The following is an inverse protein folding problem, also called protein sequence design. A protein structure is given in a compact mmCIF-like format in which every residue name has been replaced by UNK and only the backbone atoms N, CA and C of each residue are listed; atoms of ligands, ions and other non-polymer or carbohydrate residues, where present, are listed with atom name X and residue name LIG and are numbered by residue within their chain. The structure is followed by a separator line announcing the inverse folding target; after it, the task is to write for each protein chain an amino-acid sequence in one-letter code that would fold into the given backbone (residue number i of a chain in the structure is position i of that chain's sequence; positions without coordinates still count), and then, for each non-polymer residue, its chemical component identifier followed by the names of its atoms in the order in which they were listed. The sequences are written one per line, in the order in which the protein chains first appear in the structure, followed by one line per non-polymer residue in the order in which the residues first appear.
data_IF_112202460631
#
_entry.id   IF_112202460631
#
_cell.length_a   1.000
_cell.length_b   1.000
_cell.length_c   1.000
_cell.angle_alpha   90.00
_cell.angle_beta   90.00
_cell.angle_gamma   90.00
#
_symmetry.space_group_name_H-M   'P 1'
#
loop_
_entity.id
_entity.type
_entity.pdbx_description
1 polymer ?
#
# COMPACT_ATOMS: atom_id res chain seq x y z
N UNK A 1 14.74 11.45 -11.35
CA UNK A 1 13.86 11.67 -10.26
C UNK A 1 14.98 12.53 -9.09
N UNK A 2 16.56 12.93 -9.59
CA UNK A 2 17.40 13.82 -9.37
C UNK A 2 17.14 15.04 -10.12
N UNK A 3 16.92 14.93 -11.09
CA UNK A 3 16.34 15.90 -12.23
C UNK A 3 14.99 16.25 -12.15
N UNK A 4 14.42 15.85 -11.76
CA UNK A 4 12.86 16.30 -11.33
C UNK A 4 13.11 17.14 -10.11
N UNK A 5 14.03 16.65 -9.25
CA UNK A 5 13.89 17.51 -8.30
C UNK A 5 14.63 18.98 -8.61
N UNK A 6 15.70 19.19 -9.47
CA UNK A 6 16.51 20.10 -9.66
C UNK A 6 15.67 20.65 -10.77
N UNK A 7 14.61 20.40 -11.79
CA UNK A 7 13.95 21.02 -12.87
C UNK A 7 12.82 22.20 -11.97
N UNK A 8 12.45 21.42 -10.84
CA UNK A 8 11.35 22.17 -10.34
C UNK A 8 11.53 23.06 -9.29
N UNK A 9 13.27 23.39 -9.01
CA UNK A 9 13.77 24.42 -8.25
C UNK A 9 14.17 25.65 -9.81
N UNK A 10 13.58 25.73 -10.66
CA UNK A 10 13.77 26.49 -11.76
C UNK A 10 12.88 27.65 -11.88
N UNK A 11 11.51 27.27 -11.17
CA UNK A 11 10.05 27.50 -12.30
C UNK A 11 9.39 27.58 -10.68
N UNK A 12 10.01 28.82 -10.80
CA UNK A 12 9.14 30.37 -9.86
C UNK A 12 8.28 31.01 -11.06
N UNK A 13 7.43 30.10 -11.76
CA UNK A 13 6.41 30.49 -12.39
C UNK A 13 5.27 31.92 -11.35
N UNK A 14 5.21 33.48 -12.47
CA UNK A 14 4.48 34.05 -12.02
C UNK A 14 2.97 33.78 -12.04
N UNK A 15 2.33 34.19 -10.98
CA UNK A 15 0.68 33.53 -11.14
C UNK A 15 -0.24 34.24 -12.05
N UNK A 16 -0.26 33.66 -13.34
CA UNK A 16 -1.29 33.91 -14.02
C UNK A 16 -2.39 32.76 -13.92
N UNK A 17 -3.37 32.95 -13.26
CA UNK A 17 -4.51 31.93 -12.93
C UNK A 17 -5.22 32.03 -14.32
N UNK A 18 -4.67 30.46 -15.33
CA UNK A 18 -5.66 30.06 -15.95
C UNK A 18 -6.79 29.13 -15.76
N UNK A 19 -8.06 30.48 -16.21
CA UNK A 19 -9.16 29.76 -15.88
C UNK A 19 -9.81 28.94 -17.02
N UNK A 20 -9.35 27.71 -16.38
CA UNK A 20 -10.07 26.11 -17.11
C UNK A 20 -11.23 26.50 -17.37
N UNK A 21 -12.08 26.36 -18.39
CA UNK A 21 -13.68 26.33 -17.97
C UNK A 21 -13.89 25.04 -18.35
N UNK A 22 -14.86 25.51 -17.06
CA UNK A 22 -15.62 23.51 -16.92
C UNK A 22 -15.79 22.88 -17.71
N UNK A 23 -16.01 23.21 -19.02
CA UNK A 23 -16.24 22.67 -20.42
C UNK A 23 -14.72 21.85 -21.29
N UNK A 24 -13.47 22.37 -20.17
CA UNK A 24 -12.43 21.62 -20.97
C UNK A 24 -12.44 20.11 -20.89
N UNK A 25 -12.06 19.40 -21.77
CA UNK A 25 -11.98 18.34 -21.73
C UNK A 25 -11.49 17.66 -20.82
N UNK A 26 -9.99 18.05 -19.78
CA UNK A 26 -9.61 17.31 -18.63
C UNK A 26 -9.88 17.11 -17.44
N UNK A 27 -11.29 18.38 -16.89
CA UNK A 27 -12.38 18.21 -15.61
C UNK A 27 -13.20 17.12 -16.33
N UNK A 28 -13.97 16.60 -17.27
CA UNK A 28 -15.32 15.66 -17.56
C UNK A 28 -14.20 14.33 -17.39
N UNK A 29 -13.02 14.21 -17.53
CA UNK A 29 -12.23 13.19 -17.31
C UNK A 29 -11.96 12.76 -16.09
N UNK A 30 -11.19 13.89 -15.38
CA UNK A 30 -11.25 13.59 -13.52
C UNK A 30 -12.47 13.04 -12.93
N UNK A 31 -13.82 13.88 -13.17
CA UNK A 31 -15.17 13.14 -12.46
C UNK A 31 -15.21 11.85 -13.20
N UNK A 32 -14.80 11.63 -14.47
CA UNK A 32 -15.24 9.80 -14.58
C UNK A 32 -13.93 8.99 -13.89
N UNK A 33 -12.81 9.76 -14.17
CA UNK A 33 -12.00 8.55 -12.95
C UNK A 33 -12.58 8.31 -11.61
N UNK A 34 -12.50 9.66 -11.14
CA UNK A 34 -12.90 9.83 -9.70
C UNK A 34 -14.14 8.88 -9.21
N UNK A 35 -15.61 8.99 -9.93
CA UNK A 35 -16.41 8.16 -10.00
C UNK A 35 -16.57 6.38 -10.01
N UNK A 36 -15.48 6.34 -11.30
CA UNK A 36 -15.14 5.27 -11.23
C UNK A 36 -13.87 4.93 -10.24
N UNK A 37 -13.38 5.24 -9.69
CA UNK A 37 -12.93 4.61 -8.85
C UNK A 37 -13.78 4.14 -7.25
N UNK A 38 -14.72 5.37 -6.87
CA UNK A 38 -15.38 5.09 -5.97
C UNK A 38 -16.20 3.76 -6.10
N UNK A 39 -16.59 3.64 -7.32
CA UNK A 39 -17.44 2.34 -7.75
C UNK A 39 -16.93 0.79 -7.39
N UNK A 40 -15.42 1.36 -8.09
CA UNK A 40 -14.93 -0.46 -8.08
C UNK A 40 -14.17 -0.77 -6.62
N UNK A 41 -13.77 0.83 -5.72
CA UNK A 41 -13.77 0.55 -4.19
C UNK A 41 -15.09 0.24 -3.32
N UNK A 42 -15.99 0.54 -3.78
CA UNK A 42 -17.55 0.02 -3.05
C UNK A 42 -17.81 -1.55 -3.57
N UNK A 43 -16.97 -1.85 -4.71
CA UNK A 43 -17.56 -2.81 -5.92
C UNK A 43 -16.87 -3.99 -4.52
N UNK A 44 -15.32 -3.47 -4.52
CA UNK A 44 -14.76 -4.23 -3.67
C UNK A 44 -14.94 -4.45 -1.82
N UNK A 45 -15.40 -3.49 -1.36
CA UNK A 45 -15.82 -3.67 -0.08
C UNK A 45 -16.81 -4.53 0.21
N UNK A 46 -17.88 -4.20 -0.99
CA UNK A 46 -19.23 -5.68 -1.06
C UNK A 46 -19.21 -6.26 -1.29
N UNK A 47 -18.12 -6.99 -2.20
CA UNK A 47 -17.72 -8.50 -2.50
C UNK A 47 -17.13 -9.10 -1.54
N UNK A 48 -16.60 -8.18 -0.74
CA UNK A 48 -15.54 -9.04 0.46
C UNK A 48 -16.12 -8.87 1.92
N UNK A 49 -17.58 -8.33 1.75
CA UNK A 49 -17.99 -7.82 3.32
C UNK A 49 -18.58 -9.20 3.89
N UNK A 50 -18.40 -10.35 3.44
CA UNK A 50 -19.34 -11.80 4.27
C UNK A 50 -18.73 -11.91 4.91
N UNK A 51 -16.96 -12.09 3.95
CA UNK A 51 -15.57 -12.73 4.55
C UNK A 51 -15.06 -11.82 5.80
N UNK A 52 -15.33 -10.37 5.93
CA UNK A 52 -14.83 -9.71 6.48
C UNK A 52 -15.55 -9.30 8.01
N UNK A 53 -17.11 -10.13 7.90
CA UNK A 53 -17.93 -9.90 9.01
C UNK A 53 -17.78 -11.51 10.15
N UNK A 54 -17.14 -12.25 8.91
CA UNK A 54 -17.07 -13.72 9.51
C UNK A 54 -15.60 -13.54 10.14
N UNK A 55 -14.64 -12.62 10.00
CA UNK A 55 -13.38 -12.31 10.45
C UNK A 55 -13.56 -11.94 11.56
N UNK A 56 -14.70 -10.85 11.71
CA UNK A 56 -14.87 -10.14 13.11
C UNK A 56 -16.00 -10.85 13.65
N UNK A 57 -16.59 -11.76 13.66
CA UNK A 57 -17.31 -12.29 14.81
C UNK A 57 -16.53 -13.35 15.19
N UNK A 58 -15.76 -14.53 13.70
CA UNK A 58 -15.15 -15.51 14.89
C UNK A 58 -13.27 -15.52 15.02
N UNK A 59 -12.86 -14.32 15.07
CA UNK A 59 -11.93 -14.39 15.18
C UNK A 59 -11.48 -13.53 16.37
N UNK A 60 -10.24 -14.13 17.19
CA UNK A 60 -9.45 -12.52 17.98
C UNK A 60 -9.16 -11.50 17.67
N UNK A 61 -10.30 -10.08 18.35
CA UNK A 61 -9.50 -8.90 17.50
C UNK A 61 -8.29 -8.58 17.73
N UNK A 62 -7.35 -8.73 16.66
CA UNK A 62 -5.49 -8.16 16.98
C UNK A 62 -5.96 -6.63 16.63
N UNK A 63 -4.60 -5.71 17.46
CA UNK A 63 -4.13 -4.65 17.28
C UNK A 63 -4.56 -4.51 15.39
N UNK A 64 -3.65 -5.28 14.50
CA UNK A 64 -3.89 -5.26 12.79
C UNK A 64 -5.21 -5.18 12.29
N UNK A 65 -6.21 -5.94 13.06
CA UNK A 65 -7.58 -5.89 12.64
C UNK A 65 -8.26 -4.61 12.46
N UNK A 66 -7.77 -3.72 13.99
CA UNK A 66 -8.48 -2.81 14.75
C UNK A 66 -8.11 -1.41 13.46
N UNK A 67 -6.74 -1.55 13.20
CA UNK A 67 -5.99 -0.46 12.30
C UNK A 67 -6.57 -1.04 10.72
N UNK A 68 -6.68 -1.88 10.56
CA UNK A 68 -7.30 -2.28 9.10
C UNK A 68 -8.39 -2.20 8.55
N UNK A 69 -9.30 -2.17 9.32
CA UNK A 69 -11.07 -1.04 9.82
C UNK A 69 -10.70 -0.24 9.56
N UNK A 70 -9.87 0.96 10.43
CA UNK A 70 -9.80 1.84 10.40
C UNK A 70 -9.23 2.50 9.06
N UNK A 71 -8.12 1.84 8.44
CA UNK A 71 -7.88 2.15 7.41
C UNK A 71 -8.81 2.21 6.48
N UNK A 72 -9.37 1.37 6.04
CA UNK A 72 -10.54 1.03 5.14
C UNK A 72 -11.87 1.82 5.26
N UNK A 73 -12.37 2.97 6.42
CA UNK A 73 -12.91 3.57 6.77
C UNK A 73 -12.33 4.81 5.82
N UNK A 74 -10.74 5.09 6.47
CA UNK A 74 -10.05 6.52 6.21
C UNK A 74 -9.93 5.97 4.71
N UNK A 75 -9.87 5.05 3.82
CA UNK A 75 -9.84 5.16 2.65
C UNK A 75 -11.17 5.44 1.94
N UNK A 76 -12.23 4.94 2.63
CA UNK A 76 -13.64 5.00 1.86
C UNK A 76 -14.17 6.61 1.99
N UNK A 77 -13.98 7.26 2.80
CA UNK A 77 -14.05 8.60 3.04
C UNK A 77 -13.66 9.55 2.28
N UNK A 78 -11.83 9.26 1.84
CA UNK A 78 -11.52 10.18 1.32
C UNK A 78 -11.39 9.92 -0.20
N UNK A 79 -11.93 8.62 -0.51
CA UNK A 79 -12.30 8.76 -1.87
C UNK A 79 -13.97 9.41 -2.01
N UNK A 80 -14.67 9.20 -1.25
CA UNK A 80 -15.63 9.48 -1.56
C UNK A 80 -15.73 11.28 -1.64
N UNK A 81 -14.69 11.54 -0.68
CA UNK A 81 -14.87 13.11 -0.29
C UNK A 81 -14.04 13.63 -1.83
N UNK A 82 -12.98 13.22 -2.00
CA UNK A 82 -12.49 13.33 -3.84
C UNK A 82 -13.55 13.27 -4.56
N UNK A 83 -13.71 12.26 -4.90
CA UNK A 83 -15.28 12.26 -6.05
C UNK A 83 -16.51 13.19 -5.58
N UNK A 84 -16.69 13.74 -4.54
CA UNK A 84 -17.97 15.14 -4.28
C UNK A 84 -16.82 16.06 -4.97
N UNK A 85 -15.14 16.70 -4.92
CA UNK A 85 -14.78 17.81 -4.77
C UNK A 85 -14.72 17.84 -6.77
N UNK A 86 -15.33 16.60 -7.35
CA UNK A 86 -14.74 16.92 -8.87
C UNK A 86 -15.75 16.85 -9.53
N UNK A 87 -17.23 16.15 -8.36
CA UNK A 87 -18.40 16.17 -9.44
C UNK A 87 -19.44 17.20 -8.64
N UNK A 88 -19.43 17.79 -7.23
CA UNK A 88 -20.44 18.04 -7.19
C UNK A 88 -20.17 20.03 -7.00
N UNK A 89 -21.41 20.51 -7.69
CA UNK A 89 -21.15 22.00 -6.91
C UNK A 89 -21.10 22.94 -5.90
N UNK A 90 -19.86 22.82 -5.49
CA UNK A 90 -19.60 23.02 -4.02
C UNK A 90 -19.32 24.65 -3.57
N UNK A 91 -19.35 25.23 -4.68
CA UNK A 91 -19.09 27.24 -4.23
C UNK A 91 -18.36 27.28 -3.51
N UNK A 92 -18.73 27.78 -2.16
CA UNK A 92 -18.12 28.41 -1.05
C UNK A 92 -17.33 27.09 -0.15
N UNK A 93 -17.86 25.83 0.05
CA UNK A 93 -17.48 25.16 0.44
C UNK A 93 -15.97 24.02 -0.35
N UNK A 94 -15.84 24.50 -1.07
CA UNK A 94 -14.61 23.86 -2.31
C UNK A 94 -13.56 24.03 -1.26
N UNK A 95 -13.01 25.01 -0.41
CA UNK A 95 -12.16 25.14 -0.16
C UNK A 95 -11.29 24.17 1.46
N UNK A 96 -13.09 24.00 2.09
CA UNK A 96 -13.55 23.20 3.16
C UNK A 96 -13.14 22.11 2.44
N UNK A 97 -13.84 21.19 1.58
CA UNK A 97 -13.97 20.08 1.15
C UNK A 97 -12.42 19.77 0.92
N UNK A 98 -11.58 20.55 -0.10
CA UNK A 98 -10.22 19.99 -0.65
C UNK A 98 -9.43 20.11 0.35
N UNK A 99 -9.14 20.68 1.84
CA UNK A 99 -8.73 20.86 2.99
C UNK A 99 -8.68 19.26 3.31
N UNK A 100 -10.46 19.42 3.45
CA UNK A 100 -10.71 18.06 4.74
C UNK A 100 -10.34 16.73 3.69
N UNK A 101 -10.15 17.10 2.45
CA UNK A 101 -9.67 15.22 1.45
C UNK A 101 -8.21 15.58 1.03
N UNK A 102 -7.41 16.39 1.49
CA UNK A 102 -6.40 16.51 2.08
C UNK A 102 -5.49 15.89 2.98
N UNK A 103 -6.36 16.13 4.14
CA UNK A 103 -5.87 15.62 5.40
C UNK A 103 -6.35 14.33 5.78
N UNK A 104 -7.47 13.98 4.85
CA UNK A 104 -7.77 12.44 4.89
C UNK A 104 -6.93 11.42 3.96
N UNK A 105 -5.73 12.21 3.16
CA UNK A 105 -4.67 11.25 2.45
C UNK A 105 -3.67 11.16 3.43
N UNK A 106 -3.69 12.10 4.64
CA UNK A 106 -2.69 12.22 5.65
C UNK A 106 -3.12 10.46 6.80
N UNK A 107 -4.18 10.75 6.99
CA UNK A 107 -4.59 9.33 7.60
C UNK A 107 -4.30 7.87 7.10
N UNK A 108 -5.14 8.25 5.61
CA UNK A 108 -4.86 7.17 5.16
C UNK A 108 -3.31 6.24 4.89
N UNK A 109 -2.32 7.28 4.41
CA UNK A 109 -0.59 6.94 4.23
C UNK A 109 -0.59 6.28 5.59
N UNK A 110 -0.75 7.65 6.86
CA UNK A 110 -0.28 6.95 8.31
C UNK A 110 -1.08 5.25 8.38
N UNK A 111 -2.27 5.29 8.07
CA UNK A 111 -2.78 3.82 8.16
C UNK A 111 -1.99 2.50 7.77
N UNK A 112 -1.76 2.52 6.65
CA UNK A 112 -1.22 1.94 5.38
C UNK A 112 0.43 1.59 6.13
N UNK A 113 0.79 2.54 6.04
CA UNK A 113 2.51 2.52 7.02
C UNK A 113 2.41 1.91 8.29
N UNK A 114 1.32 2.27 9.21
CA UNK A 114 1.46 1.56 10.43
C UNK A 114 0.86 0.37 10.09
N UNK A 115 0.20 -0.44 8.91
CA UNK A 115 -0.16 -1.69 8.76
C UNK A 115 1.13 -3.00 8.33
N UNK A 116 2.18 -1.44 7.57
CA UNK A 116 3.44 -2.09 6.75
C UNK A 116 4.18 -2.28 8.07
N UNK A 117 4.36 -1.56 8.99
CA UNK A 117 5.23 -1.11 9.91
C UNK A 117 4.46 -2.99 10.98
N UNK A 118 3.24 -3.07 11.37
CA UNK A 118 2.92 -4.45 11.94
C UNK A 118 3.36 -5.58 11.22
N UNK A 119 3.40 -5.55 9.97
CA UNK A 119 4.21 -6.95 9.26
C UNK A 119 5.85 -6.75 9.25
N UNK A 120 6.29 -5.80 9.72
CA UNK A 120 7.82 -5.99 10.05
C UNK A 120 8.02 -6.44 11.31
N UNK A 121 7.06 -5.96 11.97
CA UNK A 121 7.42 -6.29 13.99
C UNK A 121 6.85 -8.03 13.84
N UNK A 122 6.07 -8.30 12.78
CA UNK A 122 5.28 -9.59 13.18
C UNK A 122 6.77 -10.55 12.78
N UNK A 123 7.53 -10.09 11.89
CA UNK A 123 8.47 -10.54 10.81
C UNK A 123 9.99 -10.91 11.68
N UNK A 124 10.21 -9.96 12.54
CA UNK A 124 11.43 -9.35 13.07
C UNK A 124 11.17 -9.81 14.59
N UNK A 125 10.38 -10.36 15.28
CA UNK A 125 9.75 -10.72 16.70
C UNK A 125 11.55 -10.94 17.47
N UNK A 126 12.73 -11.25 16.93
CA UNK A 126 13.98 -11.32 17.74
C UNK A 126 14.81 -10.31 17.74
N UNK A 127 14.22 -9.89 16.05
CA UNK A 127 15.15 -8.40 16.17
C UNK A 127 14.83 -7.27 16.50
N UNK A 128 15.17 -6.50 17.80
CA UNK A 128 14.68 -5.35 18.66
C UNK A 128 15.40 -3.96 17.55
N UNK A 129 16.16 -3.83 17.13
CA UNK A 129 17.10 -2.65 16.87
C UNK A 129 15.88 -2.52 15.59
N UNK A 130 15.96 -3.72 14.58
CA UNK A 130 15.16 -3.41 12.83
C UNK A 130 13.86 -2.76 13.51
N UNK A 131 13.27 -3.53 14.17
CA UNK A 131 11.77 -2.98 14.75
C UNK A 131 12.00 -1.43 15.13
N UNK A 132 12.78 -0.60 16.13
CA UNK A 132 12.95 0.08 16.70
C UNK A 132 13.17 1.28 14.85
N UNK A 133 14.05 0.89 14.29
CA UNK A 133 14.61 1.74 12.91
C UNK A 133 13.04 1.96 12.39
N UNK A 134 12.48 0.77 12.43
CA UNK A 134 11.16 1.12 11.01
C UNK A 134 10.40 1.46 11.89
N UNK A 135 9.98 1.74 13.38
CA UNK A 135 9.07 2.51 14.21
C UNK A 135 9.52 4.01 13.93
N UNK A 136 10.78 4.41 13.69
CA UNK A 136 11.17 5.56 13.67
C UNK A 136 10.92 5.91 12.02
N UNK A 137 11.15 5.34 11.09
CA UNK A 137 10.51 5.48 10.06
C UNK A 137 9.25 5.93 9.72
N UNK A 138 8.41 5.13 10.41
CA UNK A 138 6.85 5.06 10.78
C UNK A 138 6.54 6.60 11.02
N UNK A 139 7.16 7.63 12.50
CA UNK A 139 6.75 8.11 12.81
C UNK A 139 7.27 9.75 11.61
N UNK A 140 8.40 9.13 11.26
CA UNK A 140 9.13 10.33 10.29
C UNK A 140 7.88 10.26 9.00
N UNK A 141 7.29 9.31 8.34
CA UNK A 141 6.24 9.43 7.63
C UNK A 141 5.04 10.05 7.95
N UNK A 142 4.35 9.62 9.05
CA UNK A 142 3.36 10.25 9.95
C UNK A 142 3.48 12.00 9.96
N UNK A 143 4.87 12.28 10.49
CA UNK A 143 5.13 13.76 10.57
C UNK A 143 4.94 14.51 9.33
N UNK A 144 5.45 13.89 8.27
CA UNK A 144 5.81 14.39 6.86
C UNK A 144 4.54 14.67 6.45
N UNK A 145 3.83 13.46 6.56
CA UNK A 145 2.16 13.47 6.15
C UNK A 145 1.60 14.47 6.55
N UNK A 146 2.08 15.17 7.68
CA UNK A 146 0.84 16.18 8.17
C UNK A 146 0.90 17.43 7.54
N UNK A 147 1.78 17.62 6.19
CA UNK A 147 2.09 18.59 5.61
C UNK A 147 1.24 18.78 4.43
N UNK A 148 0.56 17.46 4.24
CA UNK A 148 -0.51 17.48 3.22
C UNK A 148 -1.24 18.65 2.79
N UNK A 149 -2.06 18.93 3.74
CA UNK A 149 -3.20 20.00 3.92
C UNK A 149 -2.46 21.45 3.60
N UNK A 150 -1.00 21.48 3.75
CA UNK A 150 -0.29 22.81 3.15
C UNK A 150 0.09 22.81 1.55
N UNK A 151 -0.24 21.68 0.59
CA UNK A 151 0.10 21.40 -0.54
C UNK A 151 -0.46 22.00 -1.36
N UNK A 152 -1.93 22.52 -0.77
CA UNK A 152 -2.70 23.64 -1.97
C UNK A 152 -4.24 24.13 -1.10
N UNK A 153 -4.84 24.68 -2.05
CA UNK A 153 -6.19 25.25 -1.47
C UNK A 153 -7.32 24.92 -2.43
N UNK A 154 -8.24 24.56 -2.78
CA UNK A 154 -9.11 24.58 -3.60
C UNK A 154 -9.84 26.24 -3.79
N UNK A 155 -10.33 26.56 -4.55
CA UNK A 155 -11.37 27.76 -4.78
C UNK A 155 -12.36 27.54 -5.87
N UNK A 156 -12.90 28.14 -5.72
CA UNK A 156 -14.45 27.77 -6.49
C UNK A 156 -13.47 28.58 -7.78
N UNK A 157 -14.33 28.49 -9.39
CA UNK A 157 -13.66 28.51 -10.45
C UNK A 157 -14.04 30.08 -10.70
N UNK A 158 -15.36 30.50 -10.23
CA UNK A 158 -15.41 31.87 -10.21
C UNK A 158 -17.08 31.94 -10.01
N UNK A 159 -17.71 33.15 -9.93
CA UNK A 159 -19.00 33.79 -9.14
C UNK A 159 -20.20 33.14 -10.21
N UNK A 160 -19.63 32.23 -11.37
CA UNK A 160 -20.50 31.85 -12.55
C UNK A 160 -20.34 30.52 -12.65
N UNK A 161 -19.60 29.73 -11.76
CA UNK A 161 -18.76 28.33 -11.87
C UNK A 161 -18.85 27.96 -10.60
N UNK A 162 -19.78 27.05 -9.81
CA UNK A 162 -19.91 26.58 -8.51
C UNK A 162 -18.88 25.22 -8.72
N UNK A 163 -18.24 24.64 -9.48
CA UNK A 163 -17.22 23.66 -9.38
C UNK A 163 -15.68 24.08 -9.03
N UNK A 164 -15.16 23.10 -8.38
CA UNK A 164 -13.96 23.33 -8.08
C UNK A 164 -12.42 23.28 -8.80
N UNK A 165 -11.31 24.06 -8.49
CA UNK A 165 -9.98 24.46 -8.85
C UNK A 165 -8.91 24.25 -8.06
N UNK A 166 -8.00 23.95 -8.70
CA UNK A 166 -6.74 23.99 -7.37
C UNK A 166 -5.81 25.55 -7.97
N UNK A 167 -6.06 26.34 -7.26
CA UNK A 167 -5.49 27.99 -7.46
C UNK A 167 -4.01 27.80 -7.29
N UNK A 168 -3.61 27.18 -6.01
CA UNK A 168 -2.00 27.26 -5.58
C UNK A 168 -1.78 25.91 -4.91
N UNK A 169 -0.87 25.20 -5.57
CA UNK A 169 -0.14 23.87 -5.20
C UNK A 169 1.61 23.86 -5.31
N UNK A 170 1.71 23.45 -4.36
CA UNK A 170 3.01 23.33 -4.46
C UNK A 170 3.41 21.98 -4.24
N UNK A 171 3.65 21.80 -6.18
CA UNK A 171 4.17 20.35 -6.57
C UNK A 171 4.71 19.87 -6.25
N UNK A 172 5.83 20.66 -5.46
CA UNK A 172 7.77 19.99 -4.86
C UNK A 172 7.22 19.44 -3.97
N UNK A 173 6.30 19.93 -3.40
CA UNK A 173 5.54 19.77 -1.72
C UNK A 173 4.76 17.94 -1.68
N UNK A 174 4.09 18.42 -2.83
CA UNK A 174 3.24 16.70 -2.95
C UNK A 174 4.03 15.50 -3.36
N UNK A 175 4.97 16.07 -4.30
CA UNK A 175 6.21 15.33 -4.85
C UNK A 175 6.95 14.56 -3.42
N UNK A 176 7.25 15.64 -2.64
CA UNK A 176 7.78 15.15 -1.05
C UNK A 176 7.32 14.01 -0.82
N UNK A 177 5.99 14.76 -0.46
CA UNK A 177 5.15 13.84 0.41
C UNK A 177 4.73 12.44 -0.32
N UNK A 178 4.72 11.98 -1.29
CA UNK A 178 4.85 10.90 -2.22
C UNK A 178 6.14 9.88 -1.92
N UNK A 179 7.29 10.41 -2.19
CA UNK A 179 8.46 9.83 -2.03
C UNK A 179 8.68 9.27 -0.61
N UNK A 180 8.66 10.13 0.50
CA UNK A 180 8.37 9.52 1.70
C UNK A 180 8.04 8.02 2.15
N UNK A 181 6.57 8.06 2.04
CA UNK A 181 6.04 6.50 1.97
C UNK A 181 6.74 5.80 0.61
N UNK A 182 6.86 5.97 -0.24
CA UNK A 182 7.63 5.03 -0.95
C UNK A 182 8.82 4.78 -0.74
N UNK A 183 9.82 5.68 0.03
CA UNK A 183 10.89 5.21 0.26
C UNK A 183 10.73 4.09 1.28
N UNK A 184 9.80 4.20 2.52
CA UNK A 184 9.55 3.13 3.66
C UNK A 184 8.82 2.17 2.89
N UNK A 185 7.84 2.38 2.25
CA UNK A 185 7.36 0.84 1.05
C UNK A 185 8.70 0.15 0.60
N UNK A 186 9.30 0.74 0.43
CA UNK A 186 10.48 -0.16 -0.78
C UNK A 186 11.52 -0.23 0.45
N UNK A 187 11.61 0.25 1.55
CA UNK A 187 12.29 -0.33 2.84
C UNK A 187 12.15 -1.98 3.17
N UNK A 188 10.35 -1.49 3.53
CA UNK A 188 9.39 -2.63 4.17
C UNK A 188 9.81 -3.86 3.80
N UNK A 189 9.53 -3.82 1.95
CA UNK A 189 9.37 -4.74 0.90
C UNK A 189 10.90 -5.38 1.25
N UNK A 190 12.11 -4.80 0.85
CA UNK A 190 13.38 -5.34 1.15
C UNK A 190 13.70 -6.05 2.13
N UNK A 191 13.22 -5.43 3.42
CA UNK A 191 13.40 -5.81 4.46
C UNK A 191 12.92 -7.47 4.74
N UNK A 192 11.69 -7.21 4.55
CA UNK A 192 11.01 -8.73 4.43
C UNK A 192 11.39 -10.07 3.72
N UNK A 193 11.94 -9.17 2.49
CA UNK A 193 12.39 -10.09 1.28
C UNK A 193 13.65 -10.91 1.70
N UNK A 194 14.76 -9.97 2.37
CA UNK A 194 15.64 -10.62 3.29
C UNK A 194 15.41 -11.61 3.91
N UNK A 195 14.39 -11.37 4.91
CA UNK A 195 14.50 -12.43 6.19
C UNK A 195 13.72 -13.56 5.76
N UNK A 196 12.84 -13.41 4.76
CA UNK A 196 12.36 -14.92 4.38
C UNK A 196 13.36 -15.17 3.11
N UNK A 197 13.94 -14.81 2.48
CA UNK A 197 15.27 -15.29 1.68
C UNK A 197 15.70 -16.95 2.61
N UNK A 198 15.73 -17.67 2.16
CA UNK A 198 16.74 -19.16 2.59
C UNK A 198 18.00 -18.98 2.73
N UNK A 199 18.66 -18.87 3.79
CA UNK A 199 20.45 -19.20 4.26
C UNK A 199 20.65 -20.53 3.72
N UNK A 200 21.24 -20.36 2.57
CA UNK A 200 21.98 -20.89 1.48
C UNK A 200 23.44 -20.42 2.23
N UNK A 201 24.11 -21.69 3.18
CA UNK A 201 25.32 -21.12 3.77
C UNK A 201 26.69 -20.29 2.73
N UNK A 202 26.67 -20.35 1.64
CA UNK A 202 27.55 -19.74 0.64
C UNK A 202 26.85 -18.58 0.14
N UNK A 203 27.42 -17.31 0.25
CA UNK A 203 27.60 -16.19 -0.93
C UNK A 203 28.03 -14.97 -0.31
N UNK A 204 28.91 -14.54 -0.31
CA UNK A 204 29.87 -13.09 0.14
C UNK A 204 29.39 -11.92 -0.69
N UNK A 205 28.67 -11.77 -1.94
CA UNK A 205 28.31 -10.74 -3.19
C UNK A 205 26.92 -10.58 -3.21
N UNK A 206 27.08 -9.44 -2.89
CA UNK A 206 25.64 -8.13 -3.34
C UNK A 206 25.14 -8.48 -4.37
N UNK A 207 25.88 -8.80 -5.70
CA UNK A 207 25.45 -9.20 -6.70
C UNK A 207 24.30 -10.72 -6.98
N UNK A 208 25.17 -11.36 -6.28
CA UNK A 208 24.14 -12.43 -5.90
C UNK A 208 22.62 -12.60 -5.21
N UNK A 209 22.90 -11.48 -4.20
CA UNK A 209 21.90 -11.47 -3.14
C UNK A 209 20.41 -10.91 -4.23
N UNK A 210 20.93 -10.11 -5.54
CA UNK A 210 19.79 -9.41 -6.01
C UNK A 210 19.07 -10.82 -6.82
N UNK A 211 20.13 -11.37 -7.68
CA UNK A 211 19.55 -12.94 -8.17
C UNK A 211 18.85 -13.68 -7.68
N UNK A 212 18.94 -14.05 -6.69
CA UNK A 212 18.34 -14.59 -5.38
C UNK A 212 16.66 -13.95 -5.26
N UNK A 213 16.71 -13.11 -4.72
CA UNK A 213 14.88 -11.99 -5.18
C UNK A 213 14.49 -12.15 -6.44
N UNK A 214 15.02 -12.15 -7.36
CA UNK A 214 14.52 -11.93 -8.63
C UNK A 214 14.22 -13.51 -8.82
N UNK A 215 15.07 -14.36 -8.56
CA UNK A 215 14.63 -15.94 -8.35
C UNK A 215 13.44 -16.37 -7.49
N UNK A 216 13.31 -15.76 -6.36
CA UNK A 216 12.62 -16.03 -4.89
C UNK A 216 11.03 -15.16 -5.96
N UNK A 217 11.08 -14.16 -6.51
CA UNK A 217 10.18 -13.75 -6.69
C UNK A 217 9.59 -13.79 -8.16
N UNK A 218 10.28 -14.89 -8.80
CA UNK A 218 9.65 -15.73 -10.50
C UNK A 218 9.14 -17.20 -9.40
N UNK A 219 9.33 -17.51 -8.16
CA UNK A 219 8.63 -18.81 -7.55
C UNK A 219 9.13 -19.79 -7.89
N UNK A 220 10.54 -20.07 -8.07
CA UNK A 220 10.57 -21.31 -8.65
C UNK A 220 11.55 -22.61 -7.64
N UNK A 221 11.72 -22.25 -6.48
CA UNK A 221 11.96 -23.10 -5.38
C UNK A 221 12.26 -23.44 -4.13
N UNK A 222 10.89 -24.34 -3.06
CA UNK A 222 10.88 -24.17 -1.62
C UNK A 222 9.28 -24.48 -1.35
N UNK A 223 9.07 -25.05 -0.24
CA UNK A 223 7.41 -25.71 -0.26
C UNK A 223 6.45 -24.98 0.26
N UNK A 224 5.30 -25.48 -0.23
CA UNK A 224 4.02 -25.12 -0.91
C UNK A 224 2.85 -23.99 -0.41
N UNK A 225 3.07 -23.74 0.91
CA UNK A 225 1.79 -23.07 1.41
C UNK A 225 1.91 -22.08 2.77
N UNK A 226 2.89 -21.97 3.19
CA UNK A 226 3.06 -20.80 4.20
C UNK A 226 3.89 -19.72 3.09
N UNK A 227 5.18 -20.53 2.18
CA UNK A 227 5.56 -19.87 1.29
C UNK A 227 4.90 -19.06 0.40
N UNK A 228 3.83 -19.70 -0.47
CA UNK A 228 2.80 -18.90 -1.60
C UNK A 228 2.29 -17.43 -1.14
N UNK A 229 1.91 -17.85 0.36
CA UNK A 229 0.95 -16.12 1.14
C UNK A 229 1.86 -15.27 1.45
N UNK A 230 3.06 -15.65 1.57
CA UNK A 230 4.29 -15.12 1.89
C UNK A 230 4.67 -14.38 0.43
N UNK A 231 4.89 -14.76 -0.64
CA UNK A 231 5.48 -14.76 -1.88
C UNK A 231 4.18 -13.68 -2.56
N UNK A 232 3.18 -14.35 -2.33
CA UNK A 232 1.99 -13.24 -3.16
C UNK A 232 1.90 -12.01 -2.12
N UNK A 233 2.08 -11.80 -0.58
CA UNK A 233 2.06 -10.88 0.14
C UNK A 233 3.37 -9.54 -0.43
N UNK A 234 4.41 -10.02 -1.08
CA UNK A 234 5.91 -9.74 -1.34
C UNK A 234 4.92 -9.09 -2.99
N UNK A 235 4.37 -9.48 -3.69
CA UNK A 235 4.36 -9.35 -4.85
C UNK A 235 3.10 -7.96 -4.87
N UNK A 236 2.25 -8.15 -3.95
CA UNK A 236 1.27 -6.69 -3.56
C UNK A 236 2.25 -5.81 -3.24
N UNK A 237 3.64 -5.73 -2.41
CA UNK A 237 3.81 -4.55 -1.70
C UNK A 237 4.67 -4.10 -3.12
N UNK A 238 5.06 -5.08 -3.83
CA UNK A 238 6.11 -4.61 -5.12
C UNK A 238 5.36 -3.91 -5.93
N UNK A 239 4.03 -4.12 -6.16
CA UNK A 239 2.79 -3.62 -6.71
C UNK A 239 2.71 -2.22 -6.61
N UNK A 240 2.24 -1.97 -5.34
CA UNK A 240 2.14 -0.80 -4.67
C UNK A 240 3.14 0.41 -4.71
N UNK A 241 4.72 -0.13 -4.77
CA UNK A 241 5.88 0.57 -5.30
C UNK A 241 5.52 0.72 -6.79
N UNK A 242 5.46 -0.20 -7.45
CA UNK A 242 5.49 0.44 -9.11
C UNK A 242 4.57 1.51 -9.29
N UNK A 243 2.76 1.08 -8.89
CA UNK A 243 1.99 2.10 -8.52
C UNK A 243 2.21 3.80 -8.56
N UNK A 244 2.67 3.90 -7.11
CA UNK A 244 3.27 4.80 -6.74
C UNK A 244 4.53 5.48 -7.60
N UNK A 245 5.13 4.85 -7.93
CA UNK A 245 6.26 5.14 -8.46
C UNK A 245 5.80 5.93 -9.78
N UNK A 246 5.09 5.37 -10.74
CA UNK A 246 4.10 5.41 -12.11
C UNK A 246 3.59 7.36 -11.50
N UNK A 247 2.74 7.24 -10.48
CA UNK A 247 2.07 8.31 -9.94
C UNK A 247 3.19 9.34 -10.13
N UNK A 248 4.44 9.62 -9.05
CA UNK A 248 5.11 9.85 -9.66
C UNK A 248 5.67 10.63 -10.33
N UNK A 249 6.41 9.55 -11.31
CA UNK A 249 6.59 10.09 -12.88
C UNK A 249 5.84 10.89 -13.69
N UNK A 250 4.47 10.59 -13.56
CA UNK A 250 3.45 11.69 -13.91
C UNK A 250 3.45 13.30 -13.40
N UNK A 251 3.49 12.94 -12.41
CA UNK A 251 3.62 14.32 -11.54
C UNK A 251 5.26 14.84 -11.81
N UNK A 252 6.19 14.41 -12.24
CA UNK A 252 7.44 15.09 -12.72
C UNK A 252 7.66 14.97 -14.15
N UNK A 253 6.57 14.82 -15.52
CA UNK A 253 6.72 15.12 -16.75
C UNK A 253 5.73 16.50 -16.61
N UNK A 254 6.43 17.40 -17.24
CA UNK A 254 5.85 18.76 -17.87
C UNK A 254 5.08 18.88 -18.96
N UNK A 255 5.32 17.65 -19.55
CA UNK A 255 4.95 18.17 -20.66
C UNK A 255 2.91 17.34 -20.48
N UNK A 256 2.87 16.82 -19.34
CA UNK A 256 1.24 16.36 -19.18
C UNK A 256 0.14 17.34 -17.68
N UNK A 257 -0.51 17.84 -18.46
CA UNK A 257 -1.20 18.50 -17.12
C UNK A 257 -1.13 17.97 -16.26
N UNK A 258 -0.59 18.71 -14.91
CA UNK A 258 -0.59 18.01 -13.63
C UNK A 258 -1.78 17.85 -13.06
N UNK A 259 -2.99 18.36 -13.40
CA UNK A 259 -4.08 17.90 -12.93
C UNK A 259 -4.60 16.00 -13.21
N UNK A 260 -3.75 16.02 -14.22
CA UNK A 260 -4.19 13.75 -14.29
C UNK A 260 -2.96 13.22 -13.04
N UNK A 261 -2.23 14.15 -13.09
CA UNK A 261 -1.22 13.41 -11.64
C UNK A 261 -1.82 13.38 -10.32
N UNK A 262 -2.67 14.00 -10.27
CA UNK A 262 -3.16 14.72 -8.68
C UNK A 262 -4.23 13.52 -9.13
N UNK A 263 -5.09 13.22 -10.17
CA UNK A 263 -6.63 12.45 -9.93
C UNK A 263 -5.70 11.03 -9.85
N UNK A 264 -4.56 10.51 -10.73
CA UNK A 264 -3.99 9.73 -10.76
C UNK A 264 -3.98 9.03 -9.24
N UNK A 265 -3.78 9.89 -7.69
CA UNK A 265 -3.62 9.40 -6.45
C UNK A 265 -4.37 9.40 -5.97
N UNK A 266 -6.08 9.22 -6.23
CA UNK A 266 -7.33 9.01 -5.34
C UNK A 266 -7.26 7.27 -6.33
N UNK A 267 -7.21 6.41 -7.69
CA UNK A 267 -6.84 5.49 -7.66
C UNK A 267 -5.55 4.58 -7.21
N UNK A 268 -4.84 5.18 -7.00
CA UNK A 268 -3.72 4.87 -6.11
C UNK A 268 -3.66 4.25 -4.78
N UNK A 269 -4.56 5.18 -3.73
CA UNK A 269 -4.65 5.08 -2.46
C UNK A 269 -5.91 4.19 -2.52
N UNK A 270 -6.92 3.65 -3.66
CA UNK A 270 -7.83 2.59 -3.65
C UNK A 270 -7.05 1.66 -3.85
N UNK A 271 -6.11 1.45 -4.81
CA UNK A 271 -5.51 0.40 -4.99
C UNK A 271 -4.42 -0.09 -3.93
N UNK A 272 -4.12 0.33 -3.32
CA UNK A 272 -3.11 0.29 -2.07
C UNK A 272 -3.82 -0.11 -0.77
N UNK A 273 -4.73 0.35 -0.64
CA UNK A 273 -6.01 0.07 0.30
C UNK A 273 -6.74 -1.40 0.07
N UNK A 274 -7.02 -1.71 -0.83
CA UNK A 274 -7.12 -3.01 -1.24
C UNK A 274 -6.36 -3.65 -1.47
N UNK A 275 -5.19 -3.84 -2.11
CA UNK A 275 -4.49 -4.82 -2.00
C UNK A 275 -3.52 -4.86 -0.41
N UNK A 276 -3.50 -4.32 0.34
CA UNK A 276 -3.10 -4.02 1.79
C UNK A 276 -4.18 -4.75 2.75
N UNK A 277 -5.52 -4.94 2.16
CA UNK A 277 -6.38 -5.57 2.75
C UNK A 277 -6.79 -7.04 2.49
N UNK A 278 -6.69 -7.19 1.12
CA UNK A 278 -7.02 -8.27 0.65
C UNK A 278 -5.30 -9.33 1.68
N UNK A 279 -4.02 -8.68 1.69
CA UNK A 279 -3.17 -9.30 1.97
C UNK A 279 -3.19 -9.69 3.38
N UNK A 280 -3.98 -8.85 4.64
CA UNK A 280 -4.36 -9.23 5.48
C UNK A 280 -5.33 -10.41 5.60
N UNK A 281 -6.40 -10.27 4.56
CA UNK A 281 -7.39 -11.40 4.75
C UNK A 281 -6.80 -12.81 4.16
N UNK A 282 -5.87 -12.98 2.89
CA UNK A 282 -5.39 -13.79 3.19
C UNK A 282 -4.20 -14.67 3.72
N UNK A 283 -3.71 -14.48 4.85
CA UNK A 283 -2.88 -14.38 5.86
C UNK A 283 -3.64 -14.81 6.89
N UNK A 284 -4.64 -14.16 6.55
CA UNK A 284 -5.50 -14.82 8.12
C UNK A 284 -6.36 -15.89 7.74
N UNK A 285 -6.72 -16.42 6.22
CA UNK A 285 -7.72 -17.43 6.02
C UNK A 285 -7.00 -18.44 5.94
N UNK A 286 -5.45 -18.25 5.61
CA UNK A 286 -4.38 -19.46 5.71
C UNK A 286 -4.30 -19.47 7.14
N UNK A 287 -4.36 -18.76 8.51
CA UNK A 287 -4.55 -19.79 9.70
C UNK A 287 -5.27 -20.34 9.94
N UNK A 288 -7.00 -19.91 9.90
CA UNK A 288 -8.12 -20.08 9.73
C UNK A 288 -8.21 -21.97 8.79
N UNK A 289 -7.19 -22.10 7.85
CA UNK A 289 -7.02 -23.40 7.51
C UNK A 289 -5.81 -23.88 7.77
N UNK A 290 -5.18 -24.32 8.87
CA UNK A 290 -4.61 -25.56 8.95
C UNK A 290 -4.47 -26.42 8.54
N UNK A 291 -3.37 -26.58 6.97
CA UNK A 291 -3.64 -27.44 6.43
C UNK A 291 -3.28 -29.07 7.03
N UNK A 292 -4.71 -29.41 6.94
CA UNK A 292 -4.01 -31.48 7.68
C UNK A 292 -2.36 -31.95 6.99
N UNK A 293 -2.21 -31.35 6.22
CA UNK A 293 -0.27 -31.85 5.86
C UNK A 293 0.71 -31.25 6.38
N UNK A 294 0.05 -30.24 7.56
CA UNK A 294 1.61 -29.46 8.55
C UNK A 294 1.49 -30.78 9.63
N UNK A 295 0.75 -32.07 9.78
CA UNK A 295 0.54 -32.99 11.01
C UNK A 295 1.40 -34.09 10.09
N UNK A 296 1.75 -34.25 9.23
CA UNK A 296 1.95 -35.46 8.42
C UNK A 296 3.75 -35.01 8.42
N UNK A 297 3.99 -33.74 7.88
CA UNK A 297 5.13 -33.40 7.50
C UNK A 297 5.83 -33.52 9.02
N UNK A 298 5.24 -33.01 10.04
CA UNK A 298 5.53 -33.16 11.03
C UNK A 298 6.24 -34.77 12.00
N UNK A 299 5.23 -35.22 11.47
CA UNK A 299 5.21 -36.75 11.46
C UNK A 299 6.71 -37.18 11.11
N UNK A 300 6.41 -36.67 9.77
CA UNK A 300 7.59 -37.64 8.43
C UNK A 300 9.06 -37.24 8.89
N UNK A 301 9.23 -35.67 10.25
CA UNK A 301 10.35 -35.26 10.41
C UNK A 301 10.79 -36.31 11.94
N UNK A 302 10.12 -36.57 12.32
CA UNK A 302 9.82 -37.36 13.53
C UNK A 302 10.12 -38.82 13.68
N UNK A 303 10.91 -39.42 12.58
CA UNK A 303 10.33 -40.54 12.49
C UNK A 303 12.14 -40.73 11.43
N UNK A 304 13.42 -40.25 11.67
CA UNK A 304 14.51 -41.41 11.04
C UNK A 304 14.49 -42.55 12.39
N UNK A 305 14.83 -43.73 11.48
CA UNK A 305 15.07 -44.58 11.52
C UNK A 305 14.95 -45.38 12.87
N UNK A 306 13.98 -46.60 13.40
CA UNK A 306 14.26 -47.86 14.14
C UNK A 306 13.41 -48.76 13.37
N UNK A 307 13.28 -49.20 12.38
CA UNK A 307 13.37 -50.50 11.28
C UNK A 307 14.31 -50.73 10.94
N UNK A 308 15.36 -51.43 11.50
CA UNK A 308 15.97 -53.07 11.17
C UNK A 308 16.33 -53.47 13.14
N UNK A 309 15.97 -55.25 12.56
CA UNK A 309 16.51 -55.76 13.13
C UNK A 309 16.34 -56.21 14.78
N UNK A 310 15.34 -56.85 14.63
CA UNK A 310 14.94 -58.53 15.72
C UNK A 310 14.00 -59.35 14.89
N UNK A 311 14.97 -59.68 14.41
CA UNK A 311 14.67 -61.27 13.95
C UNK A 311 14.50 -62.32 15.31
N UNK A 312 12.83 -62.50 15.13
CA UNK A 312 12.37 -63.10 16.36
C UNK A 312 12.93 -65.09 15.91
N UNK A 313 13.41 -65.61 17.25
CA UNK A 313 13.17 -67.03 17.44
C UNK A 313 12.28 -67.85 17.20
N UNK A 314 12.46 -68.84 15.91
CA UNK A 314 11.23 -69.59 15.57
C UNK A 314 10.71 -70.98 16.77
N UNK A 315 9.39 -70.66 17.04
CA UNK A 315 8.35 -71.40 17.60
C UNK A 315 8.63 -73.09 17.71
N UNK A 316 9.17 -74.00 18.84
CA UNK A 316 7.95 -75.48 19.19
C UNK A 316 8.95 -76.52 18.19
N UNK A 317 9.37 -77.55 18.32
CA UNK A 317 9.48 -78.68 18.58
C UNK A 317 10.24 -79.11 19.09
#
# INVERSE_FOLDING_TARGET
MQDCIITAASEVYPAEAEVIPPAAPPYLVVSYIAVGTLGMFLWDILTHLEAEYELLLKQKITLTTIVYFWSRLNALINIFSSALVHTAPLDQYCSGLSKFTSSGFTLVITSISLLLFLRVRAVYTENRPVVVVFFVAFLAVMGLSTLSPFVGSGQSVGPQNPYCTTTKSNIQLGVALLIVPLVNNIAVFVAITIKLLPKEETATSHRDTMSRIRRFLRGKHLPGLSRTLWQDGQKYLLASILTTSTVVVVLCIDSIPKVYGFTLITPHVAIENSMSSYMIRSIRASILKPDRNMVTTLNLHTTPELEFRREGPVLSQ
#
